data_IF_225759239133
#
_entry.id   IF_225759239133
#
_cell.length_a   1.000
_cell.length_b   1.000
_cell.length_c   1.000
_cell.angle_alpha   90.00
_cell.angle_beta   90.00
_cell.angle_gamma   90.00
#
_symmetry.space_group_name_H-M   'P 1'
#
loop_
_entity.id
_entity.type
_entity.pdbx_description
1 polymer ?
#
# COMPACT_ATOMS: atom_id res chain seq x y z
N UNK A 1 -10.18 35.94 -70.48
CA UNK A 1 -8.49 35.90 -70.87
C UNK A 1 -7.99 36.76 -69.94
N UNK A 2 -6.27 36.48 -69.51
CA UNK A 2 -5.87 36.90 -69.30
C UNK A 2 -5.65 37.46 -67.38
N UNK A 3 -4.78 36.03 -67.02
CA UNK A 3 -3.89 36.40 -65.38
C UNK A 3 -3.20 37.40 -65.83
N UNK A 4 -2.61 37.89 -64.65
CA UNK A 4 -1.51 38.28 -64.16
C UNK A 4 -1.02 38.80 -62.49
N UNK A 5 0.18 38.13 -62.31
CA UNK A 5 0.65 38.54 -61.12
C UNK A 5 1.61 39.49 -61.19
N UNK A 6 2.01 40.39 -60.19
CA UNK A 6 3.04 41.03 -59.91
C UNK A 6 4.12 40.78 -58.87
N UNK A 7 5.24 40.79 -58.96
CA UNK A 7 6.31 40.12 -57.96
C UNK A 7 7.41 41.45 -57.57
N UNK A 8 7.74 41.44 -56.15
CA UNK A 8 8.63 41.36 -55.23
C UNK A 8 9.22 42.64 -55.53
N UNK A 9 10.08 43.00 -54.16
CA UNK A 9 11.22 43.60 -53.69
C UNK A 9 11.52 45.52 -54.08
N UNK A 10 12.00 46.25 -53.03
CA UNK A 10 12.75 46.52 -52.01
C UNK A 10 13.55 47.44 -51.97
N UNK A 11 13.80 47.98 -50.65
CA UNK A 11 14.89 49.06 -50.44
C UNK A 11 14.88 49.27 -48.77
N UNK A 12 16.28 48.78 -48.70
CA UNK A 12 17.34 49.92 -47.71
C UNK A 12 16.62 50.37 -46.06
N UNK A 13 17.48 49.55 -45.09
CA UNK A 13 17.80 50.23 -44.09
C UNK A 13 19.18 49.44 -43.16
N UNK A 14 20.17 50.55 -43.29
CA UNK A 14 21.24 50.48 -42.92
C UNK A 14 21.22 50.56 -41.11
N UNK A 15 21.67 50.21 -40.19
CA UNK A 15 22.27 50.45 -38.81
C UNK A 15 23.07 49.31 -38.15
N UNK A 16 24.13 50.30 -37.33
CA UNK A 16 25.59 49.63 -37.35
C UNK A 16 25.34 48.55 -35.66
N UNK A 17 26.30 47.38 -35.62
CA UNK A 17 26.57 46.88 -34.89
C UNK A 17 27.17 47.42 -33.64
N UNK A 18 26.28 47.66 -32.17
CA UNK A 18 26.65 47.61 -31.13
C UNK A 18 27.00 46.71 -30.27
N UNK A 19 28.66 46.69 -30.33
CA UNK A 19 29.08 45.43 -29.33
C UNK A 19 28.40 46.23 -27.71
N UNK A 20 28.12 45.45 -26.73
CA UNK A 20 27.78 45.71 -25.47
C UNK A 20 28.92 44.81 -24.91
N UNK A 21 30.13 45.61 -24.14
CA UNK A 21 31.18 45.33 -23.71
C UNK A 21 31.01 43.85 -22.49
N UNK A 22 30.12 44.44 -21.77
CA UNK A 22 29.47 43.65 -20.46
C UNK A 22 29.33 42.44 -20.29
N UNK A 23 28.66 41.75 -21.34
CA UNK A 23 28.02 40.20 -21.49
C UNK A 23 29.32 39.48 -21.67
N UNK A 24 30.29 39.65 -22.29
CA UNK A 24 31.17 38.59 -22.25
C UNK A 24 32.24 38.66 -21.45
N UNK A 25 32.69 39.49 -20.54
CA UNK A 25 32.91 39.37 -19.07
C UNK A 25 32.12 38.57 -18.12
N UNK A 26 31.10 38.96 -18.07
CA UNK A 26 30.46 38.26 -16.94
C UNK A 26 30.09 37.08 -17.64
N UNK A 27 29.96 36.72 -18.91
CA UNK A 27 30.30 35.17 -19.18
C UNK A 27 31.45 34.68 -19.04
N UNK A 28 32.49 35.26 -19.10
CA UNK A 28 34.01 34.68 -18.83
C UNK A 28 34.26 34.38 -17.55
N UNK A 29 34.01 35.47 -16.60
CA UNK A 29 33.72 35.51 -14.83
C UNK A 29 33.02 34.25 -14.38
N UNK A 30 31.72 33.82 -15.19
CA UNK A 30 30.50 32.83 -14.87
C UNK A 30 31.62 31.72 -14.82
N UNK A 31 32.33 31.54 -15.70
CA UNK A 31 32.74 30.27 -16.26
C UNK A 31 34.03 30.11 -15.67
N UNK A 32 34.70 31.21 -15.57
CA UNK A 32 36.04 30.68 -14.64
C UNK A 32 35.32 30.60 -13.32
N UNK A 33 34.31 31.14 -12.65
CA UNK A 33 34.47 30.73 -10.96
C UNK A 33 33.50 29.53 -11.21
N UNK A 34 32.67 28.64 -11.83
CA UNK A 34 32.61 27.77 -12.44
C UNK A 34 33.27 26.57 -12.55
N UNK A 35 34.22 27.09 -13.25
CA UNK A 35 35.54 26.09 -13.68
C UNK A 35 36.57 26.03 -12.09
N UNK A 36 36.43 26.86 -11.25
CA UNK A 36 36.99 27.24 -10.14
C UNK A 36 36.70 26.47 -9.07
N UNK A 37 35.15 26.95 -9.08
CA UNK A 37 34.32 26.07 -7.98
C UNK A 37 34.20 24.00 -8.39
N UNK A 38 34.19 24.08 -10.07
CA UNK A 38 33.93 22.67 -9.77
C UNK A 38 35.27 21.76 -9.61
N UNK A 39 36.68 22.48 -9.93
CA UNK A 39 37.43 22.03 -9.53
C UNK A 39 38.03 22.05 -8.21
N UNK A 40 37.76 22.82 -7.52
CA UNK A 40 37.45 23.06 -5.91
C UNK A 40 37.04 21.67 -5.42
N UNK A 41 35.34 21.43 -5.76
CA UNK A 41 34.46 20.68 -5.25
C UNK A 41 35.49 19.08 -5.73
N UNK A 42 35.34 18.71 -6.98
CA UNK A 42 36.69 17.81 -7.62
C UNK A 42 37.44 17.16 -6.78
N UNK A 43 38.79 18.14 -6.30
CA UNK A 43 39.75 18.16 -6.04
C UNK A 43 39.48 17.86 -4.30
N UNK A 44 38.52 18.42 -3.77
CA UNK A 44 38.08 18.15 -2.38
C UNK A 44 37.34 16.69 -2.03
N UNK A 45 36.82 15.96 -2.90
CA UNK A 45 36.95 14.26 -3.40
C UNK A 45 38.00 13.67 -2.86
N UNK A 46 38.26 12.75 -2.28
CA UNK A 46 38.89 12.07 -1.98
C UNK A 46 39.37 10.66 -3.29
N UNK A 47 40.15 10.82 -3.87
CA UNK A 47 40.03 9.49 -5.24
C UNK A 47 39.75 7.84 -4.50
N UNK A 48 38.63 7.69 -4.93
CA UNK A 48 38.71 6.32 -3.97
C UNK A 48 39.02 5.55 -4.70
N UNK A 49 39.93 4.84 -4.81
CA UNK A 49 40.86 3.77 -5.57
C UNK A 49 39.88 2.70 -5.51
N UNK A 50 39.81 1.88 -6.21
CA UNK A 50 38.53 1.07 -6.29
C UNK A 50 40.00 -0.15 -6.80
N UNK A 51 40.00 -0.55 -5.57
CA UNK A 51 41.00 -1.80 -5.41
C UNK A 51 40.52 -2.76 -4.42
N UNK A 52 39.52 -3.53 -4.42
CA UNK A 52 39.22 -4.75 -3.76
C UNK A 52 38.64 -4.50 -1.69
N UNK A 53 37.67 -4.75 -2.24
CA UNK A 53 36.95 -4.86 -0.39
C UNK A 53 37.48 -6.14 0.25
N UNK A 54 38.35 -5.57 0.85
CA UNK A 54 38.65 -6.21 2.16
C UNK A 54 37.97 -5.29 3.42
N UNK A 55 37.19 -5.71 4.10
CA UNK A 55 36.08 -5.00 5.05
C UNK A 55 37.60 -4.83 6.58
N UNK A 56 37.83 -3.33 6.44
CA UNK A 56 38.57 -3.25 7.49
C UNK A 56 37.59 -3.16 9.04
N UNK A 57 38.04 -2.80 10.32
CA UNK A 57 36.80 -2.56 11.60
C UNK A 57 36.61 -1.21 11.36
N UNK A 58 35.43 -1.38 11.64
CA UNK A 58 34.97 -0.01 12.43
C UNK A 58 35.56 1.30 12.94
N UNK A 59 35.94 2.36 12.43
CA UNK A 59 36.15 3.53 13.13
C UNK A 59 35.32 4.13 13.86
N UNK A 60 35.45 4.38 14.94
CA UNK A 60 33.96 5.13 16.07
C UNK A 60 34.43 6.53 16.20
N UNK A 61 35.01 7.23 15.46
CA UNK A 61 35.41 8.89 15.54
C UNK A 61 34.55 9.39 15.18
N UNK A 62 33.47 9.21 14.87
CA UNK A 62 31.97 9.69 14.37
C UNK A 62 31.37 10.56 15.23
N UNK A 63 31.35 9.77 16.51
CA UNK A 63 30.06 10.47 17.71
C UNK A 63 31.35 11.06 18.66
N UNK A 64 31.63 12.54 17.98
CA UNK A 64 31.75 13.70 19.01
C UNK A 64 30.37 14.33 19.10
N UNK A 65 29.33 13.89 19.74
CA UNK A 65 27.81 14.68 20.50
C UNK A 65 28.63 15.42 21.50
N UNK A 66 28.64 16.29 21.45
CA UNK A 66 29.16 17.86 22.43
C UNK A 66 28.29 17.48 24.11
N UNK A 67 27.34 16.66 23.81
CA UNK A 67 26.26 17.16 25.21
C UNK A 67 26.27 15.77 25.78
N UNK A 68 26.80 15.09 25.49
CA UNK A 68 26.51 13.50 26.26
C UNK A 68 27.39 13.15 27.23
N UNK A 69 27.29 13.49 28.23
CA UNK A 69 28.03 13.12 29.57
C UNK A 69 28.34 12.21 30.28
N UNK A 70 28.84 11.06 28.77
CA UNK A 70 29.11 9.43 29.45
C UNK A 70 30.23 9.12 28.85
N UNK A 71 30.88 9.17 29.75
CA UNK A 71 32.57 8.82 29.44
C UNK A 71 32.67 7.76 28.65
N UNK A 72 33.76 8.17 27.34
CA UNK A 72 34.27 7.06 26.30
C UNK A 72 34.94 5.98 27.33
N UNK A 73 35.46 6.00 28.46
CA UNK A 73 36.17 4.96 29.27
C UNK A 73 35.24 3.96 30.01
N UNK A 74 33.90 3.99 30.16
CA UNK A 74 32.67 3.57 29.91
C UNK A 74 32.49 2.53 29.52
N UNK A 75 32.15 3.10 28.28
CA UNK A 75 32.16 2.15 26.96
C UNK A 75 33.35 1.30 26.80
N UNK A 76 34.66 1.78 27.19
CA UNK A 76 35.82 0.66 26.62
C UNK A 76 36.01 -0.37 27.65
N UNK A 77 36.04 0.33 28.84
CA UNK A 77 35.20 -0.71 29.91
C UNK A 77 34.52 -2.13 30.03
N UNK A 78 33.49 -1.87 29.43
CA UNK A 78 32.49 -2.97 29.31
C UNK A 78 33.01 -3.47 27.71
N UNK A 79 33.47 -2.81 27.09
CA UNK A 79 34.22 -4.05 26.23
C UNK A 79 35.55 -4.95 26.17
N UNK A 80 36.27 -4.21 26.97
CA UNK A 80 37.23 -5.00 27.49
C UNK A 80 37.26 -6.06 28.72
N UNK A 81 36.10 -6.11 29.42
CA UNK A 81 35.03 -7.16 30.13
C UNK A 81 34.73 -8.13 29.00
N UNK A 82 34.28 -7.64 28.12
CA UNK A 82 33.52 -8.64 27.43
C UNK A 82 34.88 -9.17 25.87
N UNK A 83 36.00 -9.29 26.10
CA UNK A 83 37.81 -9.39 25.72
C UNK A 83 38.46 -10.28 26.85
N UNK A 84 37.85 -9.75 28.00
CA UNK A 84 38.93 -11.01 29.36
C UNK A 84 38.40 -12.23 29.39
N UNK A 85 37.30 -12.85 28.51
CA UNK A 85 37.07 -14.06 28.30
C UNK A 85 37.59 -15.00 27.83
N UNK A 86 38.62 -14.44 26.64
CA UNK A 86 39.84 -15.70 25.88
C UNK A 86 40.86 -16.31 26.75
N UNK A 87 40.50 -16.89 27.33
CA UNK A 87 41.67 -18.69 27.94
C UNK A 87 41.60 -18.56 26.13
N UNK A 88 43.15 -18.47 25.72
CA UNK A 88 43.90 -19.34 24.50
C UNK A 88 43.71 -20.78 24.52
N UNK A 89 42.80 -21.65 24.05
CA UNK A 89 42.69 -22.84 23.35
C UNK A 89 43.52 -22.61 21.99
N UNK A 90 44.31 -23.20 21.27
CA UNK A 90 44.83 -23.33 20.06
C UNK A 90 43.78 -24.39 19.45
N UNK A 91 42.77 -23.57 18.62
CA UNK A 91 42.09 -24.21 17.30
C UNK A 91 41.94 -22.86 16.56
N UNK A 92 42.81 -22.40 16.07
CA UNK A 92 43.04 -21.82 14.86
C UNK A 92 43.16 -22.82 13.51
N UNK A 93 41.91 -23.63 13.40
CA UNK A 93 41.18 -24.37 12.63
C UNK A 93 39.92 -24.94 12.77
N UNK A 94 39.24 -24.53 12.52
CA UNK A 94 37.80 -24.63 12.01
C UNK A 94 36.66 -23.59 11.73
N UNK A 95 37.57 -23.07 11.03
CA UNK A 95 36.53 -21.46 10.02
C UNK A 95 35.46 -22.02 8.98
N UNK A 96 35.26 -23.41 8.96
CA UNK A 96 34.56 -24.23 8.01
C UNK A 96 33.03 -24.58 8.23
N UNK A 97 32.49 -24.15 9.18
CA UNK A 97 30.97 -24.58 10.14
C UNK A 97 29.89 -23.74 9.64
N UNK A 98 30.07 -22.42 9.60
CA UNK A 98 29.03 -21.39 8.83
C UNK A 98 28.07 -22.06 8.27
N UNK A 99 28.65 -23.06 7.10
CA UNK A 99 27.17 -24.08 7.18
C UNK A 99 26.48 -25.19 7.13
N UNK A 100 26.67 -24.85 8.66
CA UNK A 100 25.66 -26.29 9.02
C UNK A 100 24.54 -25.93 9.92
N UNK A 101 23.96 -24.17 9.45
CA UNK A 101 22.72 -23.84 9.85
C UNK A 101 22.10 -23.88 8.80
N UNK A 102 21.06 -25.13 8.45
CA UNK A 102 20.06 -24.81 7.88
C UNK A 102 18.82 -25.56 8.94
N UNK A 103 18.03 -24.55 8.75
CA UNK A 103 16.63 -25.33 9.38
C UNK A 103 15.38 -25.17 8.41
N UNK A 104 14.96 -26.40 7.99
CA UNK A 104 14.13 -25.75 6.67
C UNK A 104 12.63 -25.27 7.25
N UNK A 105 12.56 -25.34 8.28
CA UNK A 105 11.11 -24.77 9.03
C UNK A 105 11.37 -23.40 9.30
N UNK A 106 12.31 -22.31 9.11
CA UNK A 106 12.67 -20.98 8.76
C UNK A 106 11.95 -20.43 7.99
N UNK A 107 11.04 -19.47 7.86
CA UNK A 107 11.05 -18.60 6.42
C UNK A 107 11.97 -18.78 5.15
N UNK A 108 11.25 -19.13 4.28
CA UNK A 108 12.07 -18.78 3.21
C UNK A 108 13.48 -17.81 2.89
N UNK A 109 14.38 -18.07 3.14
CA UNK A 109 15.89 -16.93 2.98
C UNK A 109 16.07 -17.15 4.12
N UNK A 110 15.51 -17.56 5.49
CA UNK A 110 15.99 -17.67 6.90
C UNK A 110 15.92 -18.70 7.17
N UNK A 111 16.41 -19.49 6.31
CA UNK A 111 17.13 -21.29 6.27
C UNK A 111 18.34 -21.31 7.31
N UNK A 112 19.62 -19.85 7.20
CA UNK A 112 20.37 -20.10 7.72
C UNK A 112 20.42 -19.14 9.55
N UNK A 113 19.35 -18.87 9.45
CA UNK A 113 19.48 -18.15 11.04
C UNK A 113 18.96 -19.39 11.85
N UNK A 114 19.83 -18.99 12.88
CA UNK A 114 19.26 -19.73 14.79
C UNK A 114 17.81 -19.77 14.45
N UNK A 115 16.57 -20.83 14.94
CA UNK A 115 15.25 -20.55 15.08
C UNK A 115 14.93 -19.80 15.83
N UNK A 116 15.50 -19.54 16.90
CA UNK A 116 15.55 -18.42 18.18
C UNK A 116 15.40 -17.00 17.48
N UNK A 117 16.05 -16.84 16.97
CA UNK A 117 16.22 -15.14 16.29
C UNK A 117 15.96 -15.59 15.23
N UNK A 118 14.61 -15.63 14.90
CA UNK A 118 13.70 -15.65 13.36
C UNK A 118 12.66 -15.22 13.85
N UNK A 119 12.59 -13.77 13.57
CA UNK A 119 10.77 -13.12 13.42
C UNK A 119 10.21 -13.42 12.00
N UNK A 120 9.13 -14.43 12.06
CA UNK A 120 8.89 -14.77 10.69
C UNK A 120 7.53 -13.86 10.31
N UNK A 121 7.32 -12.70 11.23
CA UNK A 121 6.15 -11.55 10.82
C UNK A 121 6.40 -10.94 11.47
N UNK A 122 6.12 -9.51 11.02
CA UNK A 122 6.20 -8.30 11.47
C UNK A 122 5.10 -7.74 12.13
N UNK A 123 4.82 -5.91 12.42
CA UNK A 123 3.09 -5.37 12.60
C UNK A 123 3.35 -4.22 12.83
N UNK A 124 2.61 -3.62 13.03
CA UNK A 124 2.05 -1.97 12.90
C UNK A 124 2.39 -1.24 13.88
N UNK A 125 2.34 -2.37 15.22
CA UNK A 125 2.90 -1.80 16.47
C UNK A 125 4.16 -0.66 16.20
N UNK A 126 3.36 1.09 16.58
CA UNK A 126 4.90 1.85 16.90
C UNK A 126 5.44 1.17 18.10
N UNK A 127 6.53 1.87 18.16
CA UNK A 127 7.97 1.61 18.74
C UNK A 127 8.53 2.48 19.28
N UNK A 128 8.95 3.21 20.40
CA UNK A 128 9.54 4.37 21.03
C UNK A 128 11.17 4.16 20.23
N UNK A 129 11.83 5.50 20.14
CA UNK A 129 13.10 5.46 19.91
C UNK A 129 14.38 5.55 20.94
N UNK A 130 14.02 5.02 22.36
CA UNK A 130 14.63 5.04 23.52
C UNK A 130 13.79 4.22 24.33
N UNK A 131 14.33 3.53 25.52
CA UNK A 131 13.57 3.05 26.74
C UNK A 131 14.10 1.75 26.69
N UNK A 132 13.64 0.71 26.73
CA UNK A 132 13.20 -0.79 26.93
C UNK A 132 12.25 -1.03 25.95
N UNK A 133 12.47 -1.92 24.82
CA UNK A 133 11.60 -2.14 23.98
C UNK A 133 10.62 -3.04 24.43
N UNK A 134 10.57 -3.75 25.74
CA UNK A 134 9.46 -4.16 26.95
C UNK A 134 8.67 -3.66 27.40
N UNK A 135 8.60 -2.31 26.90
CA UNK A 135 7.83 -1.09 27.71
C UNK A 135 6.96 -0.18 27.02
N UNK A 136 7.00 -0.66 25.52
CA UNK A 136 6.92 0.36 24.08
C UNK A 136 5.80 0.05 23.51
N UNK A 137 4.77 -1.40 23.54
CA UNK A 137 3.75 -2.13 23.58
C UNK A 137 2.75 -2.16 24.76
N UNK A 138 1.87 -1.06 25.33
CA UNK A 138 0.91 -1.24 26.36
C UNK A 138 -0.61 -1.78 26.04
N UNK A 139 -0.54 -1.35 24.98
CA UNK A 139 -2.04 -2.38 23.96
C UNK A 139 -1.74 -2.15 22.51
N UNK A 140 -2.22 -3.60 22.93
CA UNK A 140 -1.81 -4.53 20.83
C UNK A 140 -3.23 -4.52 20.77
N UNK A 141 -3.48 -3.60 19.65
CA UNK A 141 -4.49 -3.42 18.33
C UNK A 141 -4.69 -4.68 18.15
N UNK A 142 -6.20 -5.63 17.66
CA UNK A 142 -6.63 -6.64 17.46
C UNK A 142 -7.19 -6.69 15.56
N UNK A 143 -7.42 -5.02 15.59
CA UNK A 143 -8.07 -5.03 14.32
C UNK A 143 -7.40 -3.60 13.42
N UNK A 144 -7.35 -4.25 12.26
CA UNK A 144 -6.89 -3.02 11.42
C UNK A 144 -7.50 -2.63 10.41
N UNK A 145 -7.70 -1.19 10.26
CA UNK A 145 -9.03 -0.37 9.88
C UNK A 145 -7.61 0.75 8.45
N UNK A 146 -7.96 0.32 7.56
CA UNK A 146 -7.32 1.27 6.53
C UNK A 146 -8.50 2.27 5.35
N UNK A 147 -7.75 3.62 5.34
CA UNK A 147 -8.38 4.48 4.63
C UNK A 147 -7.53 4.96 3.61
N UNK A 148 -8.16 4.69 1.95
CA UNK A 148 -7.11 5.50 0.99
C UNK A 148 -7.85 7.19 0.86
N UNK A 149 -7.31 7.67 1.37
CA UNK A 149 -7.59 9.36 1.69
C UNK A 149 -6.99 9.94 1.34
N UNK A 150 -8.12 11.56 0.34
CA UNK A 150 -7.29 12.73 0.15
C UNK A 150 -7.67 13.98 1.10
N UNK A 151 -7.43 14.76 1.57
CA UNK A 151 -7.49 15.54 2.73
C UNK A 151 -8.78 16.15 2.11
N UNK A 152 -9.46 16.59 0.99
CA UNK A 152 -11.05 17.42 0.93
C UNK A 152 -11.95 16.28 1.96
N UNK A 153 -11.43 15.21 1.82
CA UNK A 153 -12.51 13.90 2.57
C UNK A 153 -11.89 13.88 4.13
N UNK A 154 -11.31 15.24 4.68
CA UNK A 154 -10.78 14.98 5.98
C UNK A 154 -11.89 14.65 7.05
N UNK A 155 -13.12 15.34 6.87
CA UNK A 155 -14.38 15.55 7.67
C UNK A 155 -15.25 14.13 7.70
N UNK A 156 -15.29 13.51 6.83
CA UNK A 156 -16.07 12.51 6.61
C UNK A 156 -14.74 11.01 7.17
N UNK A 157 -13.79 11.13 6.66
CA UNK A 157 -12.74 10.28 8.00
C UNK A 157 -12.70 10.54 9.25
N UNK A 158 -12.53 11.59 10.05
CA UNK A 158 -12.42 12.41 11.19
C UNK A 158 -14.38 11.60 11.74
N UNK A 159 -15.42 11.53 11.15
CA UNK A 159 -16.46 11.13 11.19
C UNK A 159 -16.57 9.37 11.50
N UNK A 160 -15.94 8.65 10.49
CA UNK A 160 -15.39 7.06 10.13
C UNK A 160 -14.60 7.00 11.17
N UNK A 161 -13.38 7.51 11.74
CA UNK A 161 -12.45 7.16 12.68
C UNK A 161 -13.06 6.73 14.17
N UNK A 162 -13.83 7.74 14.38
CA UNK A 162 -14.61 8.08 15.73
C UNK A 162 -15.59 6.51 16.12
N UNK A 163 -16.08 5.77 15.19
CA UNK A 163 -16.64 4.56 14.73
C UNK A 163 -15.90 3.23 15.19
N UNK A 164 -14.67 3.49 15.30
CA UNK A 164 -13.62 2.61 15.61
C UNK A 164 -12.89 2.45 17.19
N UNK A 165 -12.60 1.47 18.00
CA UNK A 165 -12.48 2.27 19.51
C UNK A 165 -10.52 1.96 19.24
N UNK A 166 -10.32 1.68 20.64
CA UNK A 166 -8.85 1.16 20.83
C UNK A 166 -8.14 -0.20 20.23
N UNK A 167 -8.81 -0.47 20.04
CA UNK A 167 -8.64 -1.93 19.35
C UNK A 167 -8.26 -2.02 18.22
N UNK A 168 -8.20 -0.66 17.50
CA UNK A 168 -7.84 -0.63 16.16
C UNK A 168 -6.45 0.13 16.01
N UNK A 169 -5.87 -0.84 14.38
CA UNK A 169 -4.59 0.38 14.41
C UNK A 169 -5.45 1.12 13.28
N UNK A 170 -5.30 2.41 13.34
CA UNK A 170 -5.58 3.37 12.23
C UNK A 170 -4.66 3.23 11.22
N UNK A 171 -4.73 2.98 9.63
CA UNK A 171 -3.60 3.81 8.63
C UNK A 171 -4.37 4.07 7.20
N UNK A 172 -3.29 5.43 6.74
CA UNK A 172 -4.32 6.09 5.86
C UNK A 172 -3.64 6.24 4.83
N UNK A 173 -3.64 5.99 3.99
CA UNK A 173 -3.12 5.86 2.41
C UNK A 173 -3.55 7.34 1.42
N UNK A 174 -2.24 8.20 1.44
CA UNK A 174 -2.53 9.30 1.41
C UNK A 174 -2.19 9.73 -0.53
N UNK A 175 -3.28 9.39 -1.26
CA UNK A 175 -2.57 9.67 -2.38
C UNK A 175 -2.69 11.07 -2.95
N UNK A 176 -2.54 12.08 -2.50
CA UNK A 176 -2.56 13.19 -2.45
C UNK A 176 -1.15 13.87 -2.15
N UNK A 177 -0.14 13.62 -1.30
CA UNK A 177 0.86 13.56 -0.72
C UNK A 177 0.54 14.43 0.57
N UNK A 178 -0.77 14.62 1.35
CA UNK A 178 -0.68 15.40 2.28
C UNK A 178 -0.85 14.77 3.67
N UNK A 179 0.14 15.08 4.11
CA UNK A 179 0.00 14.18 5.93
C UNK A 179 -0.29 14.58 6.74
N UNK A 180 0.69 15.67 6.51
CA UNK A 180 0.99 16.67 8.19
C UNK A 180 -0.48 17.52 8.47
N UNK A 181 -1.26 18.12 7.41
CA UNK A 181 -2.41 19.11 7.42
C UNK A 181 -3.64 17.62 8.29
N UNK A 182 -3.50 16.53 8.41
CA UNK A 182 -3.87 15.85 8.98
C UNK A 182 -3.89 15.68 10.70
N UNK A 183 -2.62 16.63 11.07
CA UNK A 183 -2.05 17.14 12.43
C UNK A 183 -3.07 17.78 13.43
N UNK A 184 -4.29 18.33 12.63
CA UNK A 184 -5.28 19.20 12.85
C UNK A 184 -6.13 18.22 14.42
N UNK A 185 -5.93 16.58 13.54
CA UNK A 185 -6.86 15.73 13.99
C UNK A 185 -6.10 15.19 15.61
N UNK A 186 -5.98 14.94 17.19
CA UNK A 186 -5.57 14.08 17.98
C UNK A 186 -5.46 12.62 17.29
N UNK A 187 -6.15 12.36 16.73
CA UNK A 187 -6.19 10.92 16.62
C UNK A 187 -5.05 10.98 15.31
N UNK A 188 -5.00 11.47 14.83
CA UNK A 188 -4.26 11.56 13.60
C UNK A 188 -3.01 11.42 13.57
N UNK A 189 -2.62 12.08 14.63
CA UNK A 189 -0.83 11.89 14.92
C UNK A 189 -0.65 10.63 15.75
N UNK A 190 -1.55 9.50 16.32
CA UNK A 190 -1.43 8.34 16.50
C UNK A 190 -1.50 6.93 15.28
N UNK A 191 -2.11 7.33 14.17
CA UNK A 191 -2.13 6.90 13.34
C UNK A 191 -1.36 6.85 12.36
N UNK A 192 -0.72 5.94 11.45
CA UNK A 192 0.47 5.71 10.56
C UNK A 192 -0.45 6.11 9.11
N UNK A 193 0.62 7.19 9.08
CA UNK A 193 0.22 7.69 7.70
C UNK A 193 1.27 7.28 6.65
N UNK A 194 0.67 6.59 4.91
CA UNK A 194 1.88 6.07 3.91
C UNK A 194 1.40 6.66 2.83
N UNK A 195 2.42 7.43 2.09
CA UNK A 195 2.16 8.46 1.15
C UNK A 195 2.98 8.30 -0.68
N UNK A 196 1.97 7.91 -1.40
CA UNK A 196 2.32 7.93 -2.57
C UNK A 196 1.43 8.60 -3.70
N UNK A 197 1.40 9.64 -4.45
CA UNK A 197 0.70 10.84 -5.09
C UNK A 197 -0.11 9.65 -6.46
N UNK A 198 -1.12 10.05 -6.57
CA UNK A 198 -1.86 9.37 -7.61
C UNK A 198 -1.99 7.91 -7.50
N UNK A 199 -1.58 7.51 -6.25
CA UNK A 199 -1.97 6.06 -6.33
C UNK A 199 -3.26 4.89 -5.40
N UNK A 200 -3.97 3.89 -5.99
CA UNK A 200 -5.22 3.46 -5.74
C UNK A 200 -5.45 2.67 -4.31
N UNK A 201 -6.23 2.26 -4.00
CA UNK A 201 -6.15 1.63 -2.80
C UNK A 201 -5.57 0.16 -2.97
N UNK A 202 -5.77 -0.57 -3.93
CA UNK A 202 -4.87 -2.03 -4.07
C UNK A 202 -3.90 -1.70 -4.48
N UNK A 203 -3.08 -0.98 -5.20
CA UNK A 203 -2.05 -0.82 -5.26
C UNK A 203 -0.90 -0.56 -3.65
N UNK A 204 -2.17 0.18 -3.04
CA UNK A 204 -1.36 0.31 -1.31
C UNK A 204 -1.37 -0.73 -0.70
N UNK A 205 -2.53 -1.58 -0.96
CA UNK A 205 -3.08 -2.97 -0.51
C UNK A 205 -1.78 -4.01 -0.52
N UNK A 206 -1.64 -3.83 -1.74
CA UNK A 206 -0.35 -5.19 -2.31
C UNK A 206 0.64 -4.72 -1.70
N UNK A 207 1.15 -3.55 -1.27
CA UNK A 207 2.76 -3.17 -0.83
C UNK A 207 2.46 -3.10 0.15
N UNK A 208 1.88 -2.06 1.18
CA UNK A 208 1.80 -2.13 3.16
C UNK A 208 1.00 -3.54 3.57
N UNK A 209 -0.13 -3.25 3.20
CA UNK A 209 -0.66 -4.80 3.80
C UNK A 209 -0.25 -6.45 3.56
N UNK A 210 0.95 -7.14 3.41
CA UNK A 210 1.59 -7.83 2.93
C UNK A 210 1.48 -9.28 4.33
N UNK A 211 0.65 -9.99 4.07
CA UNK A 211 -0.01 -10.99 5.36
C UNK A 211 0.84 -11.09 6.29
N UNK A 212 2.66 -11.15 6.34
CA UNK A 212 3.19 -11.35 7.08
C UNK A 212 3.38 -9.95 7.83
N UNK A 213 2.84 -9.19 7.53
CA UNK A 213 2.94 -7.44 8.50
C UNK A 213 1.65 -7.48 9.03
N UNK A 214 0.41 -7.62 8.37
CA UNK A 214 -0.67 -7.64 9.19
C UNK A 214 -1.01 -8.96 10.05
N UNK A 215 -0.45 -10.16 9.90
CA UNK A 215 -0.34 -11.12 10.95
C UNK A 215 -1.05 -11.31 12.04
N UNK A 216 -0.61 -10.13 12.54
CA UNK A 216 -1.12 -9.92 14.35
C UNK A 216 -2.58 -9.14 14.64
N UNK A 217 -3.23 -8.99 13.39
CA UNK A 217 -4.85 -8.34 12.97
C UNK A 217 -5.46 -9.43 12.84
N UNK A 218 -6.34 -9.76 13.43
CA UNK A 218 -7.91 -10.90 13.65
C UNK A 218 -8.74 -10.66 11.68
N UNK A 219 -8.83 -9.19 12.08
CA UNK A 219 -9.98 -8.33 10.86
C UNK A 219 -9.14 -7.33 10.46
N UNK A 220 -8.94 -7.05 9.45
CA UNK A 220 -8.30 -5.89 8.23
C UNK A 220 -9.86 -5.08 7.42
N UNK A 221 -9.98 -4.28 7.50
CA UNK A 221 -10.53 -3.02 7.11
C UNK A 221 -9.81 -2.43 6.05
N UNK A 222 -10.90 -2.70 4.82
CA UNK A 222 -9.71 -1.83 3.37
C UNK A 222 -10.98 -1.15 2.99
N UNK A 223 -11.21 0.49 3.38
CA UNK A 223 -12.52 1.35 2.90
C UNK A 223 -12.11 2.25 2.46
N UNK A 224 -13.13 2.60 1.31
CA UNK A 224 -13.09 4.09 0.37
C UNK A 224 -13.44 4.57 1.41
N UNK A 225 -13.05 6.45 1.14
CA UNK A 225 -13.38 7.42 2.10
C UNK A 225 -14.29 8.15 1.85
N UNK A 226 -15.55 7.66 0.79
CA UNK A 226 -16.71 8.14 0.75
C UNK A 226 -18.10 7.98 1.63
N UNK A 227 -17.79 6.83 2.49
CA UNK A 227 -18.32 6.40 3.27
C UNK A 227 -18.99 7.06 4.54
N UNK A 228 -21.14 7.08 4.56
CA UNK A 228 -21.39 7.60 5.83
C UNK A 228 -21.31 6.70 6.39
N UNK A 229 -21.17 6.49 8.26
CA UNK A 229 -21.07 5.72 9.10
C UNK A 229 -21.81 6.03 10.12
N UNK A 230 -23.17 6.73 10.07
CA UNK A 230 -23.67 7.38 11.12
C UNK A 230 -24.45 6.07 11.27
N UNK A 231 -24.49 5.07 11.18
CA UNK A 231 -25.51 3.80 11.63
C UNK A 231 -24.27 2.86 11.95
N UNK A 232 -22.92 3.11 11.84
CA UNK A 232 -21.65 1.84 12.25
C UNK A 232 -21.54 1.93 12.99
N UNK A 233 -20.79 0.58 13.66
CA UNK A 233 -19.70 0.57 14.84
C UNK A 233 -19.10 -0.57 14.67
N UNK A 234 -18.00 -0.25 14.63
CA UNK A 234 -16.78 -1.58 14.56
C UNK A 234 -16.99 -2.81 15.60
N UNK A 235 -17.09 -2.42 16.65
CA UNK A 235 -17.00 -3.31 17.73
C UNK A 235 -18.21 -4.24 17.19
N UNK A 236 -19.34 -3.88 17.27
CA UNK A 236 -20.89 -4.42 17.15
C UNK A 236 -20.69 -5.28 15.71
N UNK A 237 -19.21 -4.42 14.73
CA UNK A 237 -19.51 -5.34 13.32
C UNK A 237 -18.65 -6.44 13.78
N UNK A 238 -17.88 -6.45 13.95
CA UNK A 238 -16.71 -7.93 14.30
C UNK A 238 -17.49 -8.74 14.97
N UNK A 239 -18.32 -8.47 16.33
CA UNK A 239 -19.20 -9.21 17.04
C UNK A 239 -20.44 -10.39 16.15
N UNK A 240 -20.93 -9.56 15.42
CA UNK A 240 -21.57 -10.33 14.28
C UNK A 240 -20.93 -10.73 12.61
N UNK A 241 -19.81 -10.75 12.55
CA UNK A 241 -18.84 -11.06 11.49
C UNK A 241 -18.67 -12.89 12.62
N UNK A 242 -18.18 -12.51 13.41
CA UNK A 242 -17.55 -13.56 14.44
C UNK A 242 -18.82 -14.33 14.50
N UNK A 243 -19.94 -13.91 15.00
CA UNK A 243 -21.16 -15.15 15.05
C UNK A 243 -21.73 -15.77 14.65
N UNK A 244 -21.63 -15.03 12.96
CA UNK A 244 -22.07 -15.41 11.46
C UNK A 244 -21.05 -16.66 11.19
N UNK A 245 -19.48 -16.53 11.03
CA UNK A 245 -18.86 -17.29 10.94
C UNK A 245 -17.90 -16.53 9.87
N UNK A 246 -18.56 -14.99 9.53
CA UNK A 246 -17.73 -14.87 8.00
C UNK A 246 -16.59 -13.73 8.02
N UNK A 247 -15.49 -14.88 6.86
CA UNK A 247 -14.39 -14.34 6.57
C UNK A 247 -13.99 -13.36 5.80
N UNK A 248 -15.13 -13.19 4.64
CA UNK A 248 -14.99 -11.77 4.15
C UNK A 248 -16.72 -11.37 4.32
N UNK A 249 -16.18 -9.99 4.76
CA UNK A 249 -17.49 -9.23 4.53
C UNK A 249 -17.38 -7.80 4.22
N UNK A 250 -18.67 -7.36 4.54
CA UNK A 250 -19.32 -5.68 4.41
C UNK A 250 -20.16 -5.23 5.31
N UNK A 251 -20.32 -4.00 5.64
CA UNK A 251 -21.67 -3.64 5.85
C UNK A 251 -22.25 -3.32 5.20
N UNK A 252 -24.18 -3.38 5.31
CA UNK A 252 -24.75 -3.32 4.31
C UNK A 252 -25.07 -2.08 3.29
N UNK A 253 -25.37 -1.76 2.66
CA UNK A 253 -25.48 -0.09 2.14
C UNK A 253 -26.93 0.14 2.01
N UNK A 254 -27.19 1.33 2.48
CA UNK A 254 -28.36 2.29 2.11
C UNK A 254 -28.79 2.28 1.21
N UNK A 255 -30.15 2.20 0.48
CA UNK A 255 -30.67 1.89 -0.42
C UNK A 255 -30.97 3.46 -0.93
N UNK A 256 -30.58 4.26 -0.76
CA UNK A 256 -31.15 5.83 -0.64
C UNK A 256 -30.59 6.10 -1.98
N UNK A 257 -29.64 5.71 -2.58
CA UNK A 257 -28.77 6.81 -3.60
C UNK A 257 -28.82 5.68 -5.45
N UNK A 258 -29.47 4.33 -5.03
CA UNK A 258 -29.45 3.39 -5.92
C UNK A 258 -27.91 2.45 -5.81
N UNK A 259 -28.12 1.33 -6.10
CA UNK A 259 -27.28 0.26 -6.08
C UNK A 259 -26.94 -0.58 -6.99
N UNK A 260 -25.65 -0.46 -7.23
CA UNK A 260 -25.47 -1.72 -8.44
C UNK A 260 -25.56 -2.91 -8.35
N UNK A 261 -24.95 -3.37 -7.28
CA UNK A 261 -25.57 -5.15 -6.87
C UNK A 261 -26.65 -5.13 -5.93
N UNK A 262 -27.90 -5.83 -5.96
CA UNK A 262 -28.88 -6.18 -4.71
C UNK A 262 -28.27 -7.00 -3.48
N UNK A 263 -27.18 -7.48 -3.87
CA UNK A 263 -25.90 -8.32 -2.71
C UNK A 263 -25.56 -7.81 -1.30
N UNK A 264 -25.27 -6.03 -2.00
CA UNK A 264 -24.81 -5.34 -1.41
C UNK A 264 -25.89 -4.42 -0.41
N UNK A 265 -27.26 -4.60 -1.05
CA UNK A 265 -28.32 -3.84 -0.23
C UNK A 265 -28.35 -4.36 1.28
N UNK A 266 -28.89 -3.20 2.03
CA UNK A 266 -28.83 -3.51 3.21
C UNK A 266 -30.78 -4.34 3.47
N UNK A 267 -30.81 -4.65 4.17
CA UNK A 267 -31.86 -6.00 4.80
C UNK A 267 -32.20 -5.47 6.32
N UNK A 268 -33.44 -4.84 6.48
CA UNK A 268 -34.09 -4.20 7.65
C UNK A 268 -34.74 -5.53 8.22
N UNK A 269 -35.12 -6.77 8.33
CA UNK A 269 -35.58 -8.11 8.90
C UNK A 269 -34.64 -8.72 9.61
N UNK A 270 -32.77 -8.65 9.40
CA UNK A 270 -32.15 -9.55 9.69
C UNK A 270 -30.78 -9.00 10.19
N UNK A 271 -29.71 -9.61 10.72
CA UNK A 271 -28.45 -9.38 11.20
C UNK A 271 -27.54 -9.41 10.39
N UNK A 272 -27.98 -10.28 9.02
CA UNK A 272 -26.50 -10.73 8.22
C UNK A 272 -27.40 -11.42 6.89
N UNK A 273 -26.98 -11.19 5.35
CA UNK A 273 -27.42 -12.13 4.18
C UNK A 273 -25.92 -12.58 3.55
N UNK A 274 -26.42 -13.54 3.25
CA UNK A 274 -25.08 -14.43 2.71
C UNK A 274 -25.68 -14.69 1.14
N UNK A 275 -26.74 -14.52 0.35
CA UNK A 275 -27.28 -14.44 -0.95
C UNK A 275 -28.76 -13.18 -0.95
N UNK A 276 -28.95 -13.25 -2.65
CA UNK A 276 -29.64 -12.32 -2.98
C UNK A 276 -30.36 -12.74 -3.94
N UNK A 277 -31.86 -12.23 -4.46
CA UNK A 277 -32.22 -12.71 -5.84
C UNK A 277 -31.57 -10.82 -6.24
N UNK A 278 -30.76 -11.55 -7.74
CA UNK A 278 -30.30 -10.45 -8.94
C UNK A 278 -31.28 -9.96 -9.78
N UNK A 279 -31.18 -9.23 -10.43
CA UNK A 279 -31.68 -8.89 -11.76
C UNK A 279 -32.14 -10.22 -12.67
N UNK A 280 -32.71 -10.46 -13.70
CA UNK A 280 -32.66 -11.30 -14.31
C UNK A 280 -31.70 -11.52 -15.63
N UNK A 281 -30.57 -12.45 -15.05
CA UNK A 281 -29.77 -13.06 -16.14
C UNK A 281 -28.43 -12.44 -15.66
N UNK A 282 -28.57 -12.18 -14.13
CA UNK A 282 -27.49 -11.43 -13.88
C UNK A 282 -26.44 -12.87 -13.07
N UNK A 283 -27.22 -13.79 -12.67
CA UNK A 283 -26.87 -15.32 -11.60
C UNK A 283 -26.74 -16.12 -12.62
N UNK A 284 -25.84 -16.77 -13.25
CA UNK A 284 -25.34 -17.81 -13.45
C UNK A 284 -25.62 -19.08 -12.83
N UNK A 285 -25.22 -19.46 -11.49
CA UNK A 285 -25.39 -19.79 -10.28
C UNK A 285 -25.73 -18.87 -9.02
N UNK A 286 -26.99 -19.92 -7.84
CA UNK A 286 -27.32 -18.72 -6.94
C UNK A 286 -26.35 -18.55 -6.07
N UNK A 287 -25.49 -19.88 -5.73
CA UNK A 287 -24.12 -19.44 -4.80
C UNK A 287 -22.74 -19.08 -5.36
N UNK A 288 -22.98 -18.46 -7.00
CA UNK A 288 -21.78 -17.92 -7.10
C UNK A 288 -21.94 -15.95 -7.36
N UNK A 289 -20.89 -15.44 -7.16
CA UNK A 289 -21.31 -14.01 -7.57
C UNK A 289 -22.07 -13.44 -8.94
N UNK A 290 -22.60 -12.43 -8.80
CA UNK A 290 -23.25 -11.67 -8.15
C UNK A 290 -24.55 -11.69 -6.80
N UNK A 291 -24.76 -13.22 -6.74
CA UNK A 291 -26.16 -13.75 -6.19
C UNK A 291 -25.36 -13.82 -4.89
N UNK A 292 -24.46 -14.84 -4.29
CA UNK A 292 -24.07 -15.01 -3.33
C UNK A 292 -22.16 -15.02 -3.22
N UNK A 293 -21.73 -15.09 -2.00
CA UNK A 293 -20.22 -15.64 -2.53
C UNK A 293 -19.46 -13.90 -3.00
N UNK A 294 -20.02 -13.18 -2.95
CA UNK A 294 -19.59 -11.17 -3.18
C UNK A 294 -20.01 -10.34 -2.15
N UNK A 295 -18.87 -9.55 -1.58
CA UNK A 295 -18.72 -8.43 -1.39
C UNK A 295 -17.79 -7.46 -2.68
N UNK A 296 -18.84 -6.18 -2.32
CA UNK A 296 -18.13 -4.79 -3.26
C UNK A 296 -16.92 -4.51 -2.76
N UNK A 297 -15.94 -3.97 -3.24
CA UNK A 297 -13.93 -3.65 -3.18
C UNK A 297 -14.66 -2.46 -2.67
N UNK A 298 -15.71 -1.92 -2.37
CA UNK A 298 -15.48 -0.23 -1.62
C UNK A 298 -15.07 -0.74 0.27
N UNK A 299 -16.31 -1.00 0.18
CA UNK A 299 -16.20 -1.32 1.98
C UNK A 299 -15.48 -2.83 2.33
N UNK A 300 -14.95 -3.70 1.99
CA UNK A 300 -14.85 -5.30 2.45
C UNK A 300 -13.76 -5.29 3.61
N UNK A 301 -14.26 -5.99 4.98
CA UNK A 301 -13.53 -6.50 5.63
C UNK A 301 -12.84 -7.75 5.35
N UNK A 302 -11.66 -8.14 5.72
CA UNK A 302 -11.37 -9.77 5.83
C UNK A 302 -10.92 -10.22 6.98
N UNK A 303 -11.41 -11.39 7.04
CA UNK A 303 -10.37 -12.44 8.13
C UNK A 303 -8.62 -11.96 8.15
N UNK A 304 -7.39 -12.73 8.78
CA UNK A 304 -6.60 -12.83 8.55
C UNK A 304 -6.14 -13.86 7.56
N UNK A 305 -6.70 -15.12 7.65
CA UNK A 305 -6.84 -16.29 6.87
C UNK A 305 -7.46 -15.88 5.54
N UNK A 306 -8.47 -15.14 5.27
CA UNK A 306 -8.84 -15.05 3.81
C UNK A 306 -7.76 -13.62 3.56
N UNK A 307 -7.48 -12.67 3.87
CA UNK A 307 -6.55 -11.80 3.42
C UNK A 307 -5.16 -12.31 2.96
N UNK A 308 -4.64 -13.24 3.54
CA UNK A 308 -3.30 -14.31 3.37
C UNK A 308 -3.86 -14.90 1.89
N UNK A 309 -4.81 -15.34 1.48
CA UNK A 309 -4.77 -15.67 0.11
C UNK A 309 -5.07 -14.23 -0.79
N UNK A 310 -6.05 -13.63 -0.51
CA UNK A 310 -6.80 -12.52 -1.12
C UNK A 310 -5.60 -11.54 -1.77
N UNK A 311 -4.48 -11.04 -0.95
CA UNK A 311 -3.31 -10.24 -1.18
C UNK A 311 -2.26 -10.82 -2.44
N UNK A 312 -2.43 -12.36 -2.53
CA UNK A 312 -1.79 -12.97 -3.61
C UNK A 312 -2.73 -12.89 -4.93
N UNK A 313 -4.05 -12.80 -4.52
CA UNK A 313 -4.85 -12.79 -5.86
C UNK A 313 -4.83 -11.60 -6.61
N UNK A 314 -4.02 -10.42 -5.69
CA UNK A 314 -4.02 -9.05 -6.39
C UNK A 314 -2.89 -8.77 -7.17
N UNK A 315 -2.95 -8.37 -8.43
CA UNK A 315 -2.38 -7.92 -9.30
C UNK A 315 -1.00 -7.10 -8.95
N UNK A 316 0.53 -6.87 -9.37
CA UNK A 316 1.08 -5.64 -9.18
C UNK A 316 0.62 -3.99 -9.99
N UNK A 317 0.44 -5.19 -11.62
CA UNK A 317 0.00 -3.86 -12.53
C UNK A 317 -1.49 -3.68 -12.94
N UNK A 318 -2.40 -3.93 -12.23
CA UNK A 318 -3.66 -3.66 -11.82
C UNK A 318 -4.16 -3.37 -10.82
N UNK A 319 -4.36 -1.65 -10.58
CA UNK A 319 -3.96 -1.19 -9.36
C UNK A 319 -5.54 -0.43 -8.82
N UNK A 320 -6.79 -0.65 -9.87
CA UNK A 320 -7.83 -0.19 -9.59
C UNK A 320 -8.76 -1.43 -8.79
N UNK A 321 -8.25 -2.73 -8.93
CA UNK A 321 -9.05 -3.49 -8.26
C UNK A 321 -10.65 -3.88 -9.08
N UNK A 322 -10.84 -3.81 -10.00
CA UNK A 322 -12.28 -4.05 -10.49
C UNK A 322 -12.46 -4.97 -11.01
N UNK A 323 -13.03 -5.70 -10.21
CA UNK A 323 -13.19 -7.45 -10.68
C UNK A 323 -13.07 -8.47 -9.43
N UNK A 324 -12.05 -7.87 -8.84
CA UNK A 324 -11.59 -8.60 -7.56
C UNK A 324 -12.71 -9.03 -7.00
N UNK A 325 -13.51 -8.36 -6.22
CA UNK A 325 -15.11 -8.70 -6.09
C UNK A 325 -15.44 -9.65 -6.55
N UNK A 326 -15.49 -10.27 -7.76
CA UNK A 326 -16.23 -11.49 -8.18
C UNK A 326 -14.86 -12.70 -7.88
N UNK A 327 -13.95 -12.57 -7.81
CA UNK A 327 -12.84 -14.07 -7.47
C UNK A 327 -12.50 -13.55 -6.29
N UNK A 328 -12.57 -12.98 -4.97
CA UNK A 328 -13.13 -13.33 -3.57
C UNK A 328 -13.11 -14.55 -3.47
N UNK A 329 -14.56 -14.76 -4.01
CA UNK A 329 -14.86 -16.01 -3.15
C UNK A 329 -13.86 -17.08 -3.36
N UNK A 330 -12.60 -17.30 -4.34
CA UNK A 330 -11.99 -18.24 -4.18
C UNK A 330 -10.93 -18.61 -3.21
N UNK A 331 -11.15 -17.79 -2.30
CA UNK A 331 -9.68 -17.41 -0.86
C UNK A 331 -11.06 -18.08 0.51
N UNK A 332 -12.40 -18.67 0.31
CA UNK A 332 -12.48 -19.00 1.02
C UNK A 332 -13.44 -19.87 0.70
N UNK A 333 -13.74 -21.82 1.33
CA UNK A 333 -14.62 -22.47 1.57
C UNK A 333 -15.75 -23.01 2.56
N UNK A 334 -17.02 -23.36 2.81
CA UNK A 334 -17.35 -22.76 1.68
C UNK A 334 -17.91 -20.93 1.41
N UNK A 335 -17.71 -20.53 0.03
CA UNK A 335 -17.67 -19.29 -0.34
C UNK A 335 -19.52 -18.53 0.32
N UNK A 336 -19.83 -19.38 -0.15
CA UNK A 336 -21.36 -18.49 -0.12
C UNK A 336 -21.53 -18.93 1.01
N UNK A 337 -21.46 -19.88 2.36
CA UNK A 337 -21.64 -19.40 3.74
C UNK A 337 -20.79 -18.61 4.75
N UNK A 338 -19.87 -18.25 3.53
CA UNK A 338 -18.48 -17.09 4.80
C UNK A 338 -18.22 -15.89 3.96
N UNK A 339 -18.83 -15.69 3.16
CA UNK A 339 -18.83 -14.18 3.06
C UNK A 339 -20.22 -13.95 2.67
N UNK A 340 -20.54 -12.66 3.40
CA UNK A 340 -21.84 -11.82 3.30
C UNK A 340 -21.71 -10.50 4.04
N UNK A 341 -23.14 -9.91 4.09
CA UNK A 341 -23.36 -8.73 4.48
C UNK A 341 -23.60 -8.84 5.76
N UNK A 342 -23.32 -7.84 6.77
CA UNK A 342 -23.89 -7.50 7.98
C UNK A 342 -24.75 -6.39 7.61
N UNK A 343 -26.13 -6.65 7.98
CA UNK A 343 -27.21 -5.46 7.31
C UNK A 343 -27.56 -4.88 8.85
N UNK A 344 -27.14 -5.37 9.80
CA UNK A 344 -27.13 -4.86 11.44
C UNK A 344 -26.69 -3.86 11.29
N UNK A 345 -25.54 -3.52 10.36
CA UNK A 345 -24.53 -2.54 10.33
C UNK A 345 -24.52 -2.35 9.66
N UNK A 346 -24.55 -0.83 9.54
CA UNK A 346 -25.18 -0.05 7.45
C UNK A 346 -24.03 0.97 7.26
N UNK A 347 -23.99 1.65 6.24
CA UNK A 347 -23.10 2.60 5.51
C UNK A 347 -23.81 3.12 4.42
N UNK A 348 -23.78 4.21 4.36
CA UNK A 348 -24.02 5.32 3.01
C UNK A 348 -23.07 5.61 2.29
N UNK A 349 -23.06 4.87 0.76
CA UNK A 349 -22.02 5.31 -0.35
C UNK A 349 -22.64 6.79 -0.64
N UNK A 350 -21.89 8.17 -0.59
CA UNK A 350 -22.00 9.47 -0.82
C UNK A 350 -21.25 9.79 -1.68
N UNK A 351 -20.82 8.83 -2.78
CA UNK A 351 -20.26 9.06 -3.99
C UNK A 351 -19.54 10.91 -3.87
N UNK A 352 -18.84 10.82 -3.38
CA UNK A 352 -18.10 11.88 -3.20
C UNK A 352 -16.98 12.02 -4.19
N UNK A 353 -16.68 12.88 -5.15
CA UNK A 353 -15.17 12.72 -6.22
C UNK A 353 -14.08 12.40 -5.74
N UNK A 354 -13.41 11.83 -5.96
CA UNK A 354 -12.25 11.22 -5.29
C UNK A 354 -11.11 10.91 -6.22
N UNK A 355 -10.31 10.38 -5.80
CA UNK A 355 -9.29 9.61 -6.62
C UNK A 355 -9.70 9.65 -7.86
N UNK A 356 -11.33 9.07 -8.18
CA UNK A 356 -10.78 9.50 -10.24
C UNK A 356 -11.00 10.90 -10.82
N UNK A 357 -10.55 12.08 -9.99
CA UNK A 357 -10.82 13.21 -10.65
C UNK A 357 -9.02 13.36 -10.12
N UNK A 358 -8.24 12.79 -10.03
CA UNK A 358 -6.95 12.43 -10.30
C UNK A 358 -5.84 12.29 -11.56
N UNK A 359 -7.08 11.73 -12.37
CA UNK A 359 -6.31 11.54 -13.83
C UNK A 359 -6.37 12.83 -14.38
N UNK A 360 -6.06 12.44 -16.09
CA UNK A 360 -5.77 13.67 -16.78
C UNK A 360 -6.90 13.93 -17.44
N UNK A 361 -7.02 15.24 -17.72
CA UNK A 361 -7.85 15.76 -19.16
C UNK A 361 -7.62 15.68 -20.46
N UNK A 362 -7.66 14.73 -21.25
CA UNK A 362 -7.54 14.53 -22.66
C UNK A 362 -8.18 15.00 -23.37
N UNK A 363 -8.07 15.56 -24.83
CA UNK A 363 -9.22 15.98 -25.71
C UNK A 363 -10.67 16.56 -25.12
N UNK A 364 -10.65 17.26 -24.44
CA UNK A 364 -11.91 18.30 -23.57
C UNK A 364 -12.64 16.83 -22.86
N UNK A 365 -12.30 15.58 -22.97
CA UNK A 365 -12.58 14.79 -21.43
C UNK A 365 -12.26 15.18 -19.89
N UNK A 366 -12.92 15.24 -19.11
CA UNK A 366 -12.50 15.33 -18.13
C UNK A 366 -11.93 14.10 -17.25
N UNK A 367 -11.05 14.70 -16.15
CA UNK A 367 -10.10 13.50 -15.82
C UNK A 367 -10.59 11.69 -15.43
N UNK A 368 -11.92 11.91 -14.57
CA UNK A 368 -12.20 10.70 -14.34
C UNK A 368 -12.88 9.75 -15.54
N UNK A 369 -12.93 10.13 -16.61
CA UNK A 369 -13.39 9.46 -18.07
C UNK A 369 -12.51 8.66 -18.09
N UNK A 370 -10.82 9.21 -18.27
CA UNK A 370 -9.87 8.42 -18.58
C UNK A 370 -9.48 7.35 -17.41
N UNK A 371 -10.05 8.09 -15.99
CA UNK A 371 -9.77 6.46 -14.69
C UNK A 371 -10.76 5.51 -15.08
N UNK A 372 -11.70 5.65 -15.41
CA UNK A 372 -12.89 5.07 -15.44
C UNK A 372 -12.50 4.05 -16.61
N UNK A 373 -12.47 4.48 -17.84
CA UNK A 373 -11.79 3.76 -18.83
C UNK A 373 -10.46 2.65 -18.69
N UNK A 374 -9.64 3.21 -17.87
CA UNK A 374 -8.42 2.53 -17.81
C UNK A 374 -8.98 1.28 -16.58
N UNK A 375 -9.91 1.64 -15.43
CA UNK A 375 -10.78 0.66 -14.50
C UNK A 375 -11.35 -0.72 -15.66
N UNK A 376 -12.04 -0.28 -16.68
CA UNK A 376 -12.60 -1.38 -17.45
C UNK A 376 -11.75 -2.09 -18.52
N UNK A 377 -10.41 -1.28 -18.31
CA UNK A 377 -9.78 -2.26 -19.64
C UNK A 377 -8.80 -2.86 -18.03
N UNK A 378 -8.30 -2.54 -16.87
CA UNK A 378 -7.74 -3.58 -15.69
C UNK A 378 -8.86 -4.41 -15.74
N UNK A 379 -10.21 -4.38 -15.64
CA UNK A 379 -11.22 -5.56 -15.35
C UNK A 379 -11.00 -6.52 -16.21
N UNK A 380 -11.14 -6.12 -17.32
CA UNK A 380 -11.26 -6.80 -18.85
C UNK A 380 -9.57 -8.21 -18.56
N UNK A 381 -8.49 -7.35 -18.08
CA UNK A 381 -7.41 -8.14 -18.23
C UNK A 381 -7.38 -8.89 -16.72
N UNK A 382 -7.85 -8.34 -15.97
CA UNK A 382 -8.15 -8.91 -14.85
C UNK A 382 -8.79 -10.70 -15.10
N UNK A 383 -9.74 -10.72 -15.33
CA UNK A 383 -11.24 -11.47 -16.17
C UNK A 383 -10.10 -12.53 -16.82
N UNK A 384 -9.35 -11.88 -17.89
CA UNK A 384 -9.05 -12.79 -18.85
C UNK A 384 -7.85 -13.89 -17.91
N UNK A 385 -6.74 -12.66 -17.40
CA UNK A 385 -5.67 -13.57 -16.55
C UNK A 385 -5.96 -14.46 -15.90
N UNK A 386 -6.88 -14.35 -14.77
CA UNK A 386 -7.44 -15.70 -14.29
C UNK A 386 -8.63 -16.73 -14.92
N UNK A 387 -9.15 -16.46 -15.85
CA UNK A 387 -9.72 -17.76 -16.82
C UNK A 387 -8.71 -18.17 -17.46
N UNK A 388 -7.69 -17.49 -17.93
CA UNK A 388 -6.48 -18.52 -18.69
C UNK A 388 -5.44 -19.15 -17.52
N UNK A 389 -5.40 -18.91 -16.47
CA UNK A 389 -4.60 -19.20 -15.23
C UNK A 389 -5.70 -20.72 -15.17
N UNK A 390 -7.05 -20.50 -14.58
CA UNK A 390 -7.49 -21.89 -14.10
C UNK A 390 -7.47 -22.70 -15.29
N UNK A 391 -7.90 -22.00 -16.83
CA UNK A 391 -7.91 -23.42 -17.70
C UNK A 391 -6.64 -23.72 -18.17
N UNK A 392 -5.33 -23.27 -17.77
CA UNK A 392 -3.96 -24.02 -17.47
C UNK A 392 -3.70 -24.88 -16.66
N UNK A 393 -4.52 -24.52 -15.48
CA UNK A 393 -4.16 -25.52 -14.17
C UNK A 393 -5.29 -26.94 -14.55
N UNK A 394 -6.38 -26.86 -14.65
CA UNK A 394 -7.07 -27.81 -15.15
C UNK A 394 -6.46 -28.62 -16.53
N UNK A 395 -6.01 -27.98 -17.03
CA UNK A 395 -5.24 -28.62 -17.98
C UNK A 395 -3.92 -29.94 -17.98
N UNK A 396 -3.18 -29.05 -16.90
CA UNK A 396 -1.87 -29.48 -16.51
C UNK A 396 -2.41 -30.38 -14.95
N UNK A 397 -3.80 -31.05 -14.85
CA UNK A 397 -4.12 -31.77 -13.99
C UNK A 397 -5.34 -32.69 -14.59
N UNK A 398 -5.29 -32.38 -15.62
CA UNK A 398 -5.68 -33.41 -16.82
C UNK A 398 -7.06 -33.46 -16.95
N UNK A 399 -7.44 -32.74 -16.35
CA UNK A 399 -9.02 -32.42 -15.73
C UNK A 399 -10.13 -30.94 -16.94
N UNK A 400 -10.59 -31.68 -17.51
CA UNK A 400 -11.52 -30.58 -17.98
C UNK A 400 -11.98 -29.09 -17.80
N UNK A 401 -11.23 -28.19 -17.78
CA UNK A 401 -12.02 -26.97 -17.31
C UNK A 401 -13.05 -26.66 -17.37
N UNK A 402 -13.74 -26.87 -16.00
CA UNK A 402 -15.25 -26.27 -16.39
C UNK A 402 -16.28 -25.54 -17.19
N UNK A 403 -16.84 -26.04 -18.33
CA UNK A 403 -17.65 -24.86 -18.96
C UNK A 403 -17.79 -23.56 -18.59
N UNK A 404 -17.05 -22.57 -18.38
CA UNK A 404 -17.32 -21.19 -17.61
C UNK A 404 -18.19 -20.63 -18.16
N UNK A 405 -19.07 -20.68 -18.72
CA UNK A 405 -20.36 -19.94 -19.22
C UNK A 405 -20.62 -18.86 -18.63
N UNK A 406 -19.38 -17.91 -18.30
CA UNK A 406 -19.53 -16.30 -17.53
C UNK A 406 -19.67 -15.50 -18.73
N UNK A 407 -20.24 -15.24 -19.79
CA UNK A 407 -20.31 -14.08 -20.69
C UNK A 407 -20.16 -12.54 -19.26
#
# INVERSE_FOLDING_TARGET
MNQKIVNRMGMLGRSAVARKPNETMRLIVTTFVGVVFGFLIGASFPTLNLTKLNLPSIDLSFVEDKNSGLSTQTFLNAWSSMKGSRNTSTEAQKLNNTSKIWVPSNPRGAERLPPAIVAAESDFYLRRLWGKPSEDITIKQKYLVTFTVGYNQKANIDAAVKKFSENFTILLFHYDGRTTEWDEFEWSKRAIHVSARKQTKWWYAKRFLHPDIVASYDYIFIWDEDLGVEHFNGEEYIKLVRKHGLEISQPGLEPNRGLTWQMTKRRGDREVHKETQEKPGWCSDPHLPPCAAFVEIMAPVFSRDAWRCVWHLIQNDLIHGWGLDFALRKCVEPAHEKIGVVDAQWIVHQTVPSLGNQGEAEDGKAPWQGVRERCKKEWSLFRSRVAAAEKAYYKSMGIDPPNSTAR
#
